data_IF_194136414651
#
_entry.id   IF_194136414651
#
_cell.length_a   1.000
_cell.length_b   1.000
_cell.length_c   1.000
_cell.angle_alpha   90.00
_cell.angle_beta   90.00
_cell.angle_gamma   90.00
#
_symmetry.space_group_name_H-M   'P 1'
#
loop_
_entity.id
_entity.type
_entity.pdbx_description
1 polymer ?
#
# COMPACT_ATOMS: atom_id res chain seq x y z
N UNK A 1 -27.37 15.56 -44.60
CA UNK A 1 -27.24 14.65 -43.50
C UNK A 1 -25.85 14.56 -43.24
N UNK A 2 -24.75 15.40 -43.86
CA UNK A 2 -23.36 15.13 -43.17
C UNK A 2 -23.33 16.00 -41.63
N UNK A 3 -24.19 17.12 -41.73
CA UNK A 3 -23.43 17.92 -40.30
C UNK A 3 -24.28 17.12 -39.16
N UNK A 4 -24.48 16.22 -39.04
CA UNK A 4 -25.43 15.59 -38.26
C UNK A 4 -24.73 14.38 -37.52
N UNK A 5 -23.77 13.78 -38.50
CA UNK A 5 -22.92 12.79 -38.36
C UNK A 5 -21.60 13.46 -37.86
N UNK A 6 -21.29 14.31 -38.23
CA UNK A 6 -20.40 15.22 -37.16
C UNK A 6 -20.37 15.85 -36.37
N UNK A 7 -21.71 16.09 -35.66
CA UNK A 7 -22.03 16.45 -34.31
C UNK A 7 -21.74 15.15 -33.81
N UNK A 8 -22.31 13.89 -34.18
CA UNK A 8 -22.21 12.65 -33.30
C UNK A 8 -20.96 11.94 -33.19
N UNK A 9 -20.28 12.20 -34.32
CA UNK A 9 -18.72 12.19 -34.46
C UNK A 9 -17.83 12.85 -33.35
N UNK A 10 -18.00 14.17 -33.41
CA UNK A 10 -17.74 15.12 -32.65
C UNK A 10 -17.86 14.52 -30.83
N UNK A 11 -19.04 14.37 -30.78
CA UNK A 11 -19.23 14.16 -29.33
C UNK A 11 -18.80 12.33 -28.42
N UNK A 12 -18.93 11.57 -29.76
CA UNK A 12 -17.91 10.03 -29.10
C UNK A 12 -16.52 10.41 -28.75
N UNK A 13 -15.84 11.15 -29.55
CA UNK A 13 -14.34 11.76 -29.32
C UNK A 13 -14.33 12.41 -27.72
N UNK A 14 -15.34 13.27 -27.79
CA UNK A 14 -15.21 14.30 -26.41
C UNK A 14 -15.73 13.41 -25.17
N UNK A 15 -16.16 12.60 -25.55
CA UNK A 15 -16.71 11.21 -24.50
C UNK A 15 -15.59 10.31 -23.79
N UNK A 16 -14.22 10.03 -24.74
CA UNK A 16 -13.35 9.25 -25.02
C UNK A 16 -12.05 10.09 -23.49
N UNK A 17 -12.01 11.18 -23.81
CA UNK A 17 -10.93 12.21 -23.15
C UNK A 17 -11.29 12.61 -21.48
N UNK A 18 -12.45 12.43 -20.89
CA UNK A 18 -13.11 12.41 -19.74
C UNK A 18 -12.42 10.92 -18.88
N UNK A 19 -12.08 10.05 -19.47
CA UNK A 19 -11.95 8.90 -18.60
C UNK A 19 -10.44 8.31 -17.78
N UNK A 20 -9.52 9.95 -18.14
CA UNK A 20 -8.37 9.59 -17.52
C UNK A 20 -8.04 10.64 -16.29
N UNK A 21 -9.12 10.47 -15.47
CA UNK A 21 -9.33 10.91 -13.99
C UNK A 21 -8.64 9.80 -12.84
N UNK A 22 -7.48 8.87 -13.62
CA UNK A 22 -7.06 8.48 -12.50
C UNK A 22 -5.66 8.53 -12.49
N UNK A 23 -5.30 9.49 -10.73
CA UNK A 23 -4.24 9.25 -10.35
C UNK A 23 -3.74 8.39 -10.27
N UNK A 24 -2.63 8.78 -10.14
CA UNK A 24 -1.56 7.45 -9.87
C UNK A 24 -1.70 6.89 -8.77
N UNK A 25 -2.27 5.83 -7.98
CA UNK A 25 -2.39 5.70 -6.17
C UNK A 25 -0.68 5.36 -6.18
N UNK A 26 -0.13 5.77 -5.51
CA UNK A 26 0.85 5.83 -4.73
C UNK A 26 1.22 4.30 -3.88
N UNK A 27 -0.16 3.35 -4.37
CA UNK A 27 -0.55 2.49 -3.59
C UNK A 27 -0.84 1.43 -4.32
N UNK A 28 -0.05 0.10 -4.13
CA UNK A 28 -0.39 -0.84 -5.29
C UNK A 28 -0.97 -2.23 -4.73
N UNK A 29 -2.11 -2.99 -4.71
CA UNK A 29 -2.39 -4.07 -4.02
C UNK A 29 -2.23 -4.76 -4.75
N UNK A 30 -1.51 -6.01 -4.06
CA UNK A 30 -2.23 -7.96 -5.09
C UNK A 30 -2.78 -8.45 -4.20
N UNK A 31 -2.79 -9.78 -4.23
CA UNK A 31 -3.45 -11.18 -4.08
C UNK A 31 -2.97 -11.03 -1.89
N UNK A 32 -2.01 -10.89 -1.73
CA UNK A 32 -1.27 -11.04 -0.47
C UNK A 32 -1.12 -9.80 0.25
N UNK A 33 -1.16 -8.48 -0.08
CA UNK A 33 -1.27 -7.30 0.53
C UNK A 33 -1.14 -6.12 -0.38
N UNK A 34 -0.76 -4.86 0.79
CA UNK A 34 -0.37 -3.19 -0.26
C UNK A 34 1.14 -2.93 -0.10
N UNK A 35 1.83 -2.83 -1.44
CA UNK A 35 2.75 -1.92 -1.74
C UNK A 35 2.57 -0.35 -1.42
N UNK A 36 3.63 0.53 -0.79
CA UNK A 36 3.25 1.98 -0.65
C UNK A 36 4.23 2.49 -0.82
N UNK A 37 4.07 3.62 -1.99
CA UNK A 37 5.55 4.31 -2.43
C UNK A 37 5.17 5.61 -1.67
N UNK A 38 6.28 5.98 -0.66
CA UNK A 38 6.48 7.26 0.16
C UNK A 38 7.13 8.11 -1.01
N UNK A 39 6.63 9.13 -0.40
CA UNK A 39 7.30 10.30 -1.72
C UNK A 39 6.92 12.23 -0.48
N UNK A 40 7.72 11.51 0.77
CA UNK A 40 7.74 12.13 1.68
C UNK A 40 9.04 12.97 1.69
N UNK A 41 9.45 13.77 1.77
CA UNK A 41 10.47 14.21 1.98
C UNK A 41 11.30 14.15 3.41
N UNK A 42 10.38 13.86 4.22
CA UNK A 42 10.73 13.30 5.58
C UNK A 42 11.02 11.80 5.92
N UNK A 43 10.64 11.03 4.74
CA UNK A 43 10.58 9.30 4.90
C UNK A 43 12.21 8.96 3.96
N UNK A 44 12.69 8.28 5.10
CA UNK A 44 14.26 7.73 4.98
C UNK A 44 13.85 6.43 4.45
N UNK A 45 12.58 6.02 4.16
CA UNK A 45 11.89 5.01 3.48
C UNK A 45 11.43 5.35 2.22
N UNK A 46 11.26 4.41 1.13
CA UNK A 46 10.69 4.90 -0.13
C UNK A 46 9.56 3.46 -0.49
N UNK A 47 9.87 2.30 -0.18
CA UNK A 47 8.83 1.76 -0.32
C UNK A 47 8.56 0.87 1.02
N UNK A 48 7.03 0.68 1.44
CA UNK A 48 6.40 -0.39 2.29
C UNK A 48 5.46 -1.24 1.94
N UNK A 49 5.86 -2.44 1.72
CA UNK A 49 4.88 -3.66 1.45
C UNK A 49 4.62 -4.26 3.27
N UNK A 50 3.34 -4.42 2.98
CA UNK A 50 2.83 -5.08 3.92
C UNK A 50 2.11 -6.27 3.59
N UNK A 51 2.40 -7.51 4.10
CA UNK A 51 1.84 -8.87 3.46
C UNK A 51 1.11 -9.60 4.82
N UNK A 52 -0.81 -9.92 4.20
CA UNK A 52 -1.40 -10.45 5.53
C UNK A 52 -1.30 -12.18 5.60
N UNK A 53 0.11 -12.41 5.97
CA UNK A 53 0.06 -14.26 6.09
C UNK A 53 -0.65 -14.71 6.98
N UNK A 54 -1.61 -14.17 7.75
CA UNK A 54 -2.89 -14.89 7.79
C UNK A 54 -3.10 -14.10 8.93
N UNK A 55 -4.59 -14.03 9.66
CA UNK A 55 -5.69 -13.13 10.11
C UNK A 55 -4.91 -12.51 11.71
N UNK A 56 -3.64 -12.92 11.92
CA UNK A 56 -2.91 -12.30 13.40
C UNK A 56 -1.64 -12.14 12.56
N UNK A 57 -1.26 -12.36 11.41
CA UNK A 57 0.25 -12.13 11.21
C UNK A 57 0.57 -11.32 10.16
N UNK A 58 1.19 -9.95 10.36
CA UNK A 58 1.32 -9.09 9.22
C UNK A 58 2.68 -9.27 8.68
N UNK A 59 3.35 -9.57 7.62
CA UNK A 59 4.98 -9.44 7.26
C UNK A 59 5.14 -7.89 6.84
N UNK A 60 5.74 -6.98 7.42
CA UNK A 60 6.34 -5.46 6.94
C UNK A 60 7.82 -4.98 6.19
N UNK A 61 7.93 -4.95 5.04
CA UNK A 61 8.94 -4.76 4.95
C UNK A 61 8.64 -3.34 4.28
N UNK A 62 10.46 -2.84 4.62
CA UNK A 62 10.52 -1.26 4.34
C UNK A 62 12.19 -1.46 3.50
N UNK A 63 12.09 -0.68 2.72
CA UNK A 63 13.37 -0.06 1.97
C UNK A 63 13.43 1.20 2.13
N UNK A 64 14.96 1.63 1.31
CA UNK A 64 15.11 3.41 1.24
C UNK A 64 15.17 3.01 -0.70
N UNK A 65 14.43 2.42 -1.18
CA UNK A 65 14.98 2.11 -2.54
C UNK A 65 14.22 1.53 -3.59
N UNK A 66 13.81 1.71 -4.45
CA UNK A 66 12.57 1.52 -5.30
C UNK A 66 12.35 0.18 -5.77
N UNK A 67 12.61 -0.62 -4.73
CA UNK A 67 12.26 -2.18 -5.27
C UNK A 67 13.08 -2.58 -4.29
N UNK A 68 12.18 -4.10 -4.01
CA UNK A 68 12.97 -5.28 -2.57
C UNK A 68 13.60 -6.01 -3.32
N UNK A 69 14.61 -6.70 -1.92
CA UNK A 69 15.13 -7.46 -2.22
C UNK A 69 14.63 -8.55 -2.92
N UNK A 70 14.86 -9.23 -3.79
CA UNK A 70 14.74 -10.63 -4.38
C UNK A 70 15.08 -11.84 -3.71
N UNK A 71 15.94 -11.80 -2.57
CA UNK A 71 16.35 -13.13 -1.90
C UNK A 71 15.61 -13.35 -1.03
N UNK A 72 15.18 -14.87 -0.86
CA UNK A 72 14.03 -15.14 0.02
C UNK A 72 15.04 -15.53 1.55
N UNK A 73 13.76 -14.96 2.81
CA UNK A 73 14.64 -15.12 3.93
C UNK A 73 14.63 -16.96 4.53
N UNK A 74 16.18 -16.60 4.68
CA UNK A 74 16.87 -17.88 5.87
C UNK A 74 16.37 -18.23 6.71
N UNK A 75 15.11 -17.31 7.66
CA UNK A 75 14.82 -17.93 8.82
C UNK A 75 12.80 -18.01 8.73
N UNK A 76 12.69 -17.97 7.55
CA UNK A 76 11.40 -17.87 7.21
C UNK A 76 11.00 -19.00 6.45
N UNK A 77 10.02 -20.36 7.45
CA UNK A 77 9.26 -21.07 6.12
C UNK A 77 8.25 -20.23 4.91
N UNK A 78 7.85 -20.81 3.87
CA UNK A 78 7.28 -21.04 2.91
C UNK A 78 6.13 -20.39 4.30
N UNK A 79 5.28 -19.01 3.76
CA UNK A 79 3.82 -18.51 3.71
C UNK A 79 2.67 -19.49 3.73
N UNK A 80 1.69 -19.38 4.90
CA UNK A 80 0.54 -20.58 4.69
C UNK A 80 -0.30 -20.73 3.53
N UNK A 81 -0.11 -21.72 3.10
CA UNK A 81 -1.04 -21.76 1.58
C UNK A 81 -2.69 -21.24 1.56
N UNK A 82 -2.84 -21.20 2.99
CA UNK A 82 -4.58 -20.49 2.99
C UNK A 82 -5.00 -18.75 2.47
N UNK A 83 -5.98 -19.15 1.74
CA UNK A 83 -6.04 -17.44 1.10
C UNK A 83 -6.50 -16.71 2.85
N UNK A 84 -6.06 -15.81 3.35
CA UNK A 84 -6.51 -14.49 4.22
C UNK A 84 -7.55 -13.79 3.55
N UNK A 85 -8.77 -13.53 4.13
CA UNK A 85 -9.59 -12.82 4.05
C UNK A 85 -9.24 -11.44 4.74
N UNK A 86 -9.03 -10.17 4.06
CA UNK A 86 -8.68 -8.75 4.41
C UNK A 86 -9.54 -7.24 3.27
N UNK A 87 -9.86 -6.77 4.52
CA UNK A 87 -10.25 -4.95 3.77
C UNK A 87 -8.81 -4.04 3.94
N UNK A 88 -8.76 -3.14 2.47
CA UNK A 88 -8.18 -2.15 2.84
C UNK A 88 -9.07 -1.31 2.50
N UNK A 89 -8.86 0.14 3.15
CA UNK A 89 -9.27 1.17 3.27
C UNK A 89 -8.17 2.27 3.38
N UNK A 90 -7.93 3.27 1.80
CA UNK A 90 -7.13 4.17 1.70
C UNK A 90 -7.87 5.51 2.36
N UNK A 91 -7.37 6.40 2.73
CA UNK A 91 -7.70 7.81 3.13
C UNK A 91 -6.13 8.59 2.45
N UNK A 92 -6.52 9.82 2.78
CA UNK A 92 -5.60 10.92 1.89
C UNK A 92 -4.43 10.98 2.87
N UNK A 93 -4.12 10.20 4.35
CA UNK A 93 -2.95 10.20 4.72
C UNK A 93 -2.44 9.09 5.18
N UNK A 94 -3.28 7.98 5.43
CA UNK A 94 -2.98 6.85 5.67
C UNK A 94 -3.64 5.61 5.09
N UNK A 95 -2.92 4.27 4.51
CA UNK A 95 -3.45 3.02 4.49
C UNK A 95 -4.35 2.73 5.67
N UNK A 96 -4.97 1.55 5.51
CA UNK A 96 -5.64 0.81 6.98
C UNK A 96 -5.97 -0.19 5.82
N UNK A 97 -5.33 -1.68 6.55
CA UNK A 97 -5.17 -3.32 6.40
C UNK A 97 -6.13 -4.19 7.25
N UNK A 98 -7.37 -4.78 7.24
CA UNK A 98 -7.96 -5.24 8.35
C UNK A 98 -8.12 -6.60 8.23
N UNK A 99 -7.81 -7.64 8.97
CA UNK A 99 -8.41 -9.01 8.99
C UNK A 99 -9.29 -9.12 9.75
N UNK A 100 -9.85 -10.51 9.99
CA UNK A 100 -10.56 -10.22 11.16
C UNK A 100 -10.41 -10.32 12.84
N UNK A 101 -8.78 -10.07 13.01
CA UNK A 101 -8.27 -10.24 14.19
C UNK A 101 -7.46 -9.46 14.06
N UNK A 102 -7.05 -8.73 12.85
CA UNK A 102 -5.53 -7.34 12.85
C UNK A 102 -5.99 -6.52 11.80
N UNK A 103 -5.37 -5.02 12.76
CA UNK A 103 -5.25 -3.83 11.64
C UNK A 103 -4.06 -3.14 11.86
N UNK A 104 -4.00 -3.07 10.86
CA UNK A 104 -2.72 -2.43 10.51
C UNK A 104 -2.97 -0.94 9.63
N UNK A 105 -2.30 -0.25 10.26
CA UNK A 105 -2.57 1.21 9.14
C UNK A 105 -0.66 1.67 8.91
N UNK A 106 -0.78 2.19 7.95
CA UNK A 106 0.76 2.86 7.19
C UNK A 106 0.38 4.23 7.24
N UNK A 107 0.73 5.26 8.05
CA UNK A 107 0.87 6.84 7.65
C UNK A 107 1.42 6.99 6.16
N UNK A 108 1.03 7.44 5.44
CA UNK A 108 1.64 7.78 3.86
C UNK A 108 2.89 9.12 3.64
N UNK A 109 2.62 9.77 4.73
CA UNK A 109 4.39 10.64 5.04
C UNK A 109 5.07 10.57 5.73
N UNK A 110 4.82 9.67 6.66
CA UNK A 110 6.16 9.03 7.64
C UNK A 110 6.43 7.54 7.35
N UNK A 111 5.26 6.72 6.53
CA UNK A 111 6.13 4.86 6.66
C UNK A 111 5.46 4.46 7.66
N UNK A 112 5.08 5.26 8.85
CA UNK A 112 5.18 4.86 10.19
C UNK A 112 4.33 3.33 10.50
N UNK A 113 3.84 2.61 11.23
CA UNK A 113 3.13 1.70 11.11
C UNK A 113 2.40 1.52 12.46
N UNK A 114 1.29 1.45 12.35
CA UNK A 114 0.42 1.23 13.68
C UNK A 114 -0.24 -0.60 13.69
N UNK A 115 -0.15 -1.05 14.63
CA UNK A 115 -1.00 -2.33 14.62
C UNK A 115 -1.87 -2.42 16.17
N UNK A 116 -3.18 -2.26 15.61
CA UNK A 116 -3.92 -2.43 16.52
C UNK A 116 -5.21 -3.60 16.41
N UNK A 117 -6.04 -4.04 17.29
CA UNK A 117 -6.99 -4.93 17.36
C UNK A 117 -8.26 -4.34 15.79
N UNK A 118 -9.18 -5.14 15.44
CA UNK A 118 -10.07 -4.72 14.56
C UNK A 118 -11.33 -3.62 15.19
N UNK A 119 -11.44 -3.65 16.94
CA UNK A 119 -11.85 -2.78 17.59
C UNK A 119 -11.46 -1.01 17.89
N UNK A 120 -10.10 -0.84 17.25
CA UNK A 120 -9.18 0.11 17.30
C UNK A 120 -8.28 -0.01 18.67
N UNK A 121 -7.99 -1.24 19.43
CA UNK A 121 -6.85 -1.32 20.40
C UNK A 121 -5.71 -1.41 19.85
N UNK A 122 -5.03 -0.50 20.23
CA UNK A 122 -3.69 -0.34 20.05
C UNK A 122 -2.76 -1.40 20.78
N UNK A 123 -2.30 -2.02 19.95
CA UNK A 123 -1.20 -3.64 20.21
C UNK A 123 0.24 -2.76 19.79
N UNK A 124 0.42 -2.06 18.98
CA UNK A 124 2.02 -1.62 18.80
C UNK A 124 2.03 -0.67 17.88
N UNK A 125 2.87 0.48 18.11
CA UNK A 125 2.95 1.82 17.44
C UNK A 125 4.48 2.21 17.22
N UNK A 126 4.94 1.98 15.91
CA UNK A 126 6.24 2.55 15.90
C UNK A 126 6.70 3.93 16.21
N UNK A 127 7.39 4.33 16.52
CA UNK A 127 8.05 5.64 17.03
C UNK A 127 7.60 6.61 16.14
N UNK A 128 6.94 7.39 16.90
CA UNK A 128 6.96 8.87 16.01
C UNK A 128 8.15 9.76 15.46
N UNK A 129 8.28 9.92 14.10
CA UNK A 129 9.80 10.69 13.66
C UNK A 129 10.91 9.87 13.68
N UNK A 130 10.93 8.12 13.66
CA UNK A 130 11.89 7.06 13.10
C UNK A 130 12.09 6.09 13.86
N UNK A 131 12.84 5.23 13.54
CA UNK A 131 13.14 4.06 13.62
C UNK A 131 13.35 3.26 12.30
N UNK A 132 13.47 3.44 11.41
CA UNK A 132 13.87 2.89 10.36
C UNK A 132 15.14 3.55 9.44
N UNK A 133 16.30 3.51 10.46
CA UNK A 133 17.56 4.37 10.00
C UNK A 133 18.35 2.76 9.39
N UNK A 134 17.56 2.92 8.08
CA UNK A 134 18.83 1.77 7.00
C UNK A 134 20.41 1.87 6.83
N UNK A 135 20.82 2.11 7.84
CA UNK A 135 22.44 2.49 7.19
C UNK A 135 23.18 0.84 7.03
N UNK A 136 23.63 0.30 5.77
CA UNK A 136 24.30 -0.64 5.52
C UNK A 136 25.78 -0.41 6.37
N UNK A 137 25.53 -2.02 6.91
CA UNK A 137 26.93 -2.04 7.77
C UNK A 137 28.00 -2.06 6.35
N UNK A 138 28.95 -1.56 7.03
CA UNK A 138 30.79 -1.23 6.45
C UNK A 138 31.06 -2.46 6.70
#
# INVERSE_FOLDING_TARGET
>A
MTSRVILALVCLTASFLLLNCGGQSNVEKDDRGVTIHLSGERAETHMIRIEMLTDKIAHVVAVPSDSFPGAPSLMTVEPPTGKVDWTMTETRDAVEITTSSLKVTVDKETGEVLFATPSGQEILREKTGGGKHLKPPR
#
